data_IF_312889746488
#
_entry.id   IF_312889746488
#
_cell.length_a   1.000
_cell.length_b   1.000
_cell.length_c   1.000
_cell.angle_alpha   90.00
_cell.angle_beta   90.00
_cell.angle_gamma   90.00
#
_symmetry.space_group_name_H-M   'P 1'
#
loop_
_entity.id
_entity.type
_entity.pdbx_description
1 polymer ?
#
# COMPACT_ATOMS: atom_id res chain seq x y z
N UNK A 1 3.31 20.88 -24.10
CA UNK A 1 4.97 19.55 -24.42
C UNK A 1 4.59 18.78 -23.38
N UNK A 2 4.83 17.15 -23.74
CA UNK A 2 4.41 16.34 -22.66
C UNK A 2 6.04 15.80 -22.21
N UNK A 3 6.47 15.63 -21.12
CA UNK A 3 7.49 15.06 -20.76
C UNK A 3 7.19 14.24 -19.82
N UNK A 4 8.46 12.73 -19.42
CA UNK A 4 8.11 11.29 -18.79
C UNK A 4 9.19 11.73 -17.94
N UNK A 5 8.82 11.55 -16.60
CA UNK A 5 10.02 11.58 -15.65
C UNK A 5 9.32 10.41 -15.23
N UNK A 6 10.88 9.69 -14.24
CA UNK A 6 10.74 8.21 -13.12
C UNK A 6 10.94 9.18 -11.61
N UNK A 7 10.35 8.07 -10.85
CA UNK A 7 10.53 8.82 -9.23
C UNK A 7 12.23 8.43 -9.40
N UNK A 8 12.39 9.33 -8.12
CA UNK A 8 13.94 9.29 -7.87
C UNK A 8 13.88 8.58 -6.82
N UNK A 9 13.34 8.66 -6.01
CA UNK A 9 13.15 7.80 -4.83
C UNK A 9 12.53 6.22 -4.66
N UNK A 10 13.55 5.31 -4.23
CA UNK A 10 13.16 4.03 -3.99
C UNK A 10 12.06 4.31 -2.89
N UNK A 11 11.22 3.51 -3.03
CA UNK A 11 10.00 2.87 -1.50
C UNK A 11 10.67 1.62 -1.07
N UNK A 12 9.53 1.63 -0.04
CA UNK A 12 9.53 0.53 0.19
C UNK A 12 7.74 -0.31 0.38
N UNK A 13 7.86 -1.23 0.43
CA UNK A 13 6.74 -1.78 -0.05
C UNK A 13 6.71 -3.29 0.82
N UNK A 14 5.39 -3.63 1.22
CA UNK A 14 5.07 -5.28 1.85
C UNK A 14 3.61 -5.49 1.32
N UNK A 15 3.33 -6.91 1.05
CA UNK A 15 2.33 -7.54 0.76
C UNK A 15 1.30 -7.57 2.52
N UNK A 16 0.16 -7.58 1.59
CA UNK A 16 -0.79 -7.51 3.03
C UNK A 16 -1.65 -8.66 3.01
N UNK A 17 -1.10 -9.23 4.27
CA UNK A 17 -1.13 -10.85 4.87
C UNK A 17 -3.18 -11.30 5.54
N UNK A 18 -3.18 -10.01 6.35
CA UNK A 18 -4.37 -9.95 6.38
C UNK A 18 -3.93 -10.35 8.30
N UNK A 19 -2.75 -10.15 8.89
CA UNK A 19 -2.09 -10.61 9.59
C UNK A 19 -2.25 -9.67 11.17
N UNK A 20 -2.74 -10.63 12.25
CA UNK A 20 -2.50 -9.23 13.43
C UNK A 20 -1.31 -8.70 13.54
N UNK A 21 -0.23 -8.67 13.10
CA UNK A 21 0.72 -7.87 13.10
C UNK A 21 0.86 -6.54 11.94
N UNK A 22 0.36 -7.04 10.88
CA UNK A 22 0.35 -5.80 9.95
C UNK A 22 -0.65 -5.05 10.49
N UNK A 23 -1.78 -5.32 10.80
CA UNK A 23 -3.18 -4.66 11.37
C UNK A 23 -2.64 -3.69 12.08
N UNK A 24 -1.84 -4.46 13.15
CA UNK A 24 -1.84 -3.33 14.73
C UNK A 24 -0.30 -2.12 13.58
N UNK A 25 0.47 -2.67 13.24
CA UNK A 25 1.33 -1.96 13.17
C UNK A 25 1.33 -0.73 11.95
N UNK A 26 0.17 -1.15 10.32
CA UNK A 26 -0.77 0.07 9.95
C UNK A 26 -1.38 0.55 10.47
N UNK A 27 -2.00 0.03 11.44
CA UNK A 27 -3.57 0.55 12.17
C UNK A 27 -4.52 0.21 11.38
N UNK A 28 -4.55 -0.20 10.87
CA UNK A 28 -5.83 -1.30 9.74
C UNK A 28 -6.88 -1.52 10.82
N UNK A 29 -8.02 -0.92 10.51
CA UNK A 29 -9.14 -0.70 11.25
C UNK A 29 -10.04 -2.39 9.98
N UNK A 30 -10.90 -2.62 10.65
CA UNK A 30 -11.35 -4.37 10.42
C UNK A 30 -12.98 -4.07 10.38
N UNK A 31 -13.64 -3.74 9.60
CA UNK A 31 -14.88 -3.86 9.64
C UNK A 31 -15.98 -5.20 9.46
N UNK A 32 -16.67 -5.22 10.24
CA UNK A 32 -17.60 -6.29 10.71
C UNK A 32 -18.74 -5.95 10.10
N UNK A 33 -19.93 -6.65 9.48
CA UNK A 33 -20.06 -7.71 8.85
C UNK A 33 -19.43 -7.28 7.40
N UNK A 34 -18.80 -6.52 7.30
CA UNK A 34 -18.31 -6.59 5.85
C UNK A 34 -17.02 -7.04 5.05
N UNK A 35 -16.33 -7.59 6.16
CA UNK A 35 -14.97 -8.06 5.97
C UNK A 35 -14.09 -7.51 4.97
N UNK A 36 -14.24 -6.22 5.76
CA UNK A 36 -13.30 -5.12 4.73
C UNK A 36 -12.27 -4.66 5.79
N UNK A 37 -11.02 -4.10 5.23
CA UNK A 37 -10.19 -3.49 5.96
C UNK A 37 -10.04 -2.22 5.22
N UNK A 38 -9.96 -1.44 6.09
CA UNK A 38 -9.28 0.11 5.44
C UNK A 38 -8.23 0.83 6.40
N UNK A 39 -7.63 1.58 5.64
CA UNK A 39 -6.33 2.23 6.07
C UNK A 39 -6.48 3.90 6.15
N UNK A 40 -5.52 4.74 7.06
CA UNK A 40 -5.59 6.22 6.57
C UNK A 40 -4.70 6.23 5.85
N UNK A 41 -4.45 6.80 4.56
CA UNK A 41 -4.10 7.58 3.94
C UNK A 41 -3.80 8.94 4.05
N UNK A 42 -2.65 9.51 3.10
CA UNK A 42 -3.18 11.14 3.43
C UNK A 42 -4.59 11.25 2.34
N UNK A 43 -5.06 10.99 1.81
CA UNK A 43 -5.54 11.51 0.77
C UNK A 43 -7.26 10.33 1.07
N UNK A 44 -7.21 9.90 2.80
CA UNK A 44 -8.63 9.44 3.30
C UNK A 44 -8.24 8.28 3.79
N UNK A 45 -9.46 7.25 3.96
CA UNK A 45 -9.50 6.04 4.31
C UNK A 45 -9.38 4.86 3.08
N UNK A 46 -8.58 4.42 2.68
CA UNK A 46 -8.27 3.37 1.63
C UNK A 46 -8.82 1.95 1.95
N UNK A 47 -9.70 1.34 1.10
CA UNK A 47 -9.89 -0.14 1.05
C UNK A 47 -8.51 -0.91 1.00
N UNK A 48 -8.42 -1.76 1.68
CA UNK A 48 -7.20 -2.90 1.67
C UNK A 48 -7.90 -4.25 1.51
N UNK A 49 -7.71 -5.02 0.14
CA UNK A 49 -7.96 -6.28 0.18
C UNK A 49 -6.35 -7.33 0.65
N UNK A 50 -6.52 -8.84 1.43
CA UNK A 50 -5.50 -9.53 1.43
C UNK A 50 -4.71 -9.46 0.01
N UNK A 51 -3.21 -9.65 -0.51
CA UNK A 51 -2.80 -9.10 -1.46
C UNK A 51 -2.08 -8.27 -2.05
N UNK A 52 -3.14 -7.08 -1.38
CA UNK A 52 -2.63 -5.96 -2.26
C UNK A 52 -1.33 -5.60 -1.23
N UNK A 53 -0.22 -4.43 -2.08
CA UNK A 53 0.71 -3.97 -1.17
C UNK A 53 0.62 -2.60 -0.53
N UNK A 54 0.97 -2.86 0.29
CA UNK A 54 1.05 -1.56 1.43
C UNK A 54 2.19 -0.87 1.10
N UNK A 55 2.45 0.47 0.11
CA UNK A 55 4.12 1.03 0.00
C UNK A 55 3.94 2.06 1.14
N UNK A 56 5.60 1.91 1.30
CA UNK A 56 5.81 3.74 1.92
C UNK A 56 6.31 4.59 1.16
N UNK A 57 6.28 5.92 1.55
CA UNK A 57 7.01 7.19 0.94
C UNK A 57 7.94 7.43 1.46
N UNK A 58 8.92 8.30 0.98
CA UNK A 58 10.32 9.28 1.61
C UNK A 58 9.79 9.76 2.74
N UNK A 59 8.92 10.32 2.94
CA UNK A 59 8.57 10.86 4.12
C UNK A 59 7.47 10.11 5.01
N UNK A 60 7.42 8.67 4.90
CA UNK A 60 6.54 7.56 5.92
C UNK A 60 5.15 7.61 5.42
N UNK A 61 4.89 8.51 4.80
CA UNK A 61 3.01 7.65 4.18
C UNK A 61 3.26 6.83 3.24
N UNK A 62 1.84 6.03 3.75
CA UNK A 62 1.42 4.84 2.95
C UNK A 62 0.39 4.88 2.25
N UNK A 63 0.52 4.07 1.08
CA UNK A 63 -0.51 3.78 0.20
C UNK A 63 -0.57 2.42 -0.10
N UNK A 64 -1.72 2.49 -0.78
CA UNK A 64 -2.55 0.89 -1.21
C UNK A 64 -2.13 0.98 -2.69
N UNK A 65 -1.60 -0.40 -3.21
CA UNK A 65 -1.48 -0.88 -4.55
C UNK A 65 -1.58 -2.17 -5.00
N UNK A 66 -2.88 -2.00 -5.61
CA UNK A 66 -3.22 -3.40 -6.37
C UNK A 66 -1.69 -4.48 -6.78
N UNK A 67 -2.44 -5.63 -6.43
CA UNK A 67 -0.89 -6.65 -6.45
C UNK A 67 -0.86 -7.01 -8.53
N UNK A 68 -1.40 -6.67 -9.05
CA UNK A 68 -1.66 -6.47 -10.47
C UNK A 68 -0.85 -5.40 -11.26
N UNK A 69 -0.96 -4.45 -10.57
CA UNK A 69 -0.56 -3.05 -10.51
C UNK A 69 1.25 -3.11 -10.00
N UNK A 70 1.27 -3.48 -8.97
CA UNK A 70 2.95 -3.33 -7.97
C UNK A 70 3.56 -4.23 -9.19
N UNK A 71 3.05 -5.32 -9.67
CA UNK A 71 4.07 -6.31 -10.41
C UNK A 71 3.99 -5.77 -11.62
N UNK A 72 3.42 -4.61 -12.01
CA UNK A 72 3.48 -4.16 -13.86
C UNK A 72 4.84 -2.77 -13.30
N UNK A 73 4.94 -2.14 -12.16
CA UNK A 73 5.22 -0.95 -12.19
C UNK A 73 6.55 -1.12 -11.40
N UNK A 74 6.67 -1.76 -10.42
CA UNK A 74 7.62 -2.26 -9.48
C UNK A 74 8.59 -3.39 -9.90
N UNK A 75 9.87 -3.44 -9.58
CA UNK A 75 10.69 -3.87 -9.73
C UNK A 75 11.48 -4.32 -7.82
N UNK A 76 11.91 -5.25 -7.70
CA UNK A 76 12.75 -5.56 -6.38
C UNK A 76 14.08 -5.20 -6.81
N UNK A 77 14.69 -4.21 -5.74
CA UNK A 77 15.96 -4.41 -5.67
C UNK A 77 16.56 -5.43 -5.02
N UNK A 78 18.17 -5.53 -5.87
CA UNK A 78 18.95 -6.74 -4.89
C UNK A 78 20.01 -6.30 -4.48
#
# INVERSE_FOLDING_TARGET
>A
MLHKYRKTALIEAEQFDGSDEMIRRYRIKYYSPGNEYSFYTKEGASILNIGDWIATGIDGEHWRIESDIFERTYERIN
#
